data_IF_929227054875
#
_entry.id   IF_929227054875
#
_cell.length_a   1.000
_cell.length_b   1.000
_cell.length_c   1.000
_cell.angle_alpha   90.00
_cell.angle_beta   90.00
_cell.angle_gamma   90.00
#
_symmetry.space_group_name_H-M   'P 1'
#
loop_
_entity.id
_entity.type
_entity.pdbx_description
1 polymer ?
#
# COMPACT_ATOMS: atom_id res chain seq x y z
N UNK A 1 -39.15 -54.60 9.20
CA UNK A 1 -39.17 -54.92 7.54
C UNK A 1 -39.24 -53.17 6.77
N UNK A 2 -37.73 -52.76 6.28
CA UNK A 2 -37.98 -51.52 6.16
C UNK A 2 -37.45 -51.68 4.46
N UNK A 3 -38.19 -51.29 3.71
CA UNK A 3 -37.78 -50.69 2.20
C UNK A 3 -36.46 -49.67 2.39
N UNK A 4 -35.62 -50.17 2.03
CA UNK A 4 -34.18 -49.15 1.90
C UNK A 4 -34.71 -48.53 -0.11
N UNK A 5 -34.78 -47.03 -0.36
CA UNK A 5 -34.66 -46.32 -1.57
C UNK A 5 -33.45 -45.88 -1.79
N UNK A 6 -32.81 -46.13 -3.28
CA UNK A 6 -31.20 -46.08 -3.31
C UNK A 6 -31.21 -44.31 -3.16
N UNK A 7 -29.92 -43.86 -3.33
CA UNK A 7 -29.37 -42.91 -3.22
C UNK A 7 -29.91 -42.03 -4.54
N UNK A 8 -30.63 -40.82 -4.06
CA UNK A 8 -30.36 -39.97 -5.51
C UNK A 8 -29.01 -38.88 -5.16
N UNK A 9 -27.98 -39.62 -5.81
CA UNK A 9 -27.09 -38.18 -5.87
C UNK A 9 -27.22 -37.52 -7.30
N UNK A 10 -26.92 -36.49 -7.52
CA UNK A 10 -26.69 -35.53 -8.51
C UNK A 10 -27.54 -34.08 -8.57
N UNK A 11 -27.38 -33.17 -7.61
CA UNK A 11 -27.19 -31.83 -7.88
C UNK A 11 -25.75 -31.65 -8.46
N UNK A 12 -26.09 -31.65 -9.85
CA UNK A 12 -24.76 -30.92 -10.16
C UNK A 12 -25.31 -29.70 -11.00
N UNK A 13 -24.92 -28.10 -10.80
CA UNK A 13 -25.85 -27.37 -11.67
C UNK A 13 -24.92 -27.41 -13.02
N UNK A 14 -26.34 -27.36 -13.87
CA UNK A 14 -25.68 -27.21 -14.99
C UNK A 14 -25.71 -25.98 -15.88
N UNK A 15 -24.41 -26.08 -16.05
CA UNK A 15 -23.83 -25.20 -16.85
C UNK A 15 -24.63 -24.38 -18.26
N UNK A 16 -24.98 -23.34 -17.80
CA UNK A 16 -25.68 -22.96 -18.61
C UNK A 16 -24.63 -22.13 -20.24
N UNK A 17 -23.76 -22.80 -20.99
CA UNK A 17 -23.39 -22.27 -22.41
C UNK A 17 -24.03 -20.72 -22.31
N UNK A 18 -22.79 -19.89 -21.82
CA UNK A 18 -22.72 -18.19 -21.83
C UNK A 18 -21.67 -18.11 -22.79
N UNK A 19 -22.18 -17.79 -24.09
CA UNK A 19 -20.91 -17.50 -25.41
C UNK A 19 -20.38 -16.08 -24.70
N UNK A 20 -19.30 -16.07 -24.09
CA UNK A 20 -18.54 -15.42 -23.75
C UNK A 20 -17.41 -15.26 -25.09
N UNK A 21 -17.92 -13.74 -25.74
CA UNK A 21 -16.72 -12.95 -26.13
C UNK A 21 -16.06 -12.69 -25.44
N UNK A 22 -14.85 -13.48 -25.47
CA UNK A 22 -13.58 -13.26 -25.22
C UNK A 22 -12.64 -12.77 -26.39
N UNK A 23 -13.45 -11.73 -26.67
CA UNK A 23 -12.57 -10.70 -28.00
C UNK A 23 -10.86 -10.23 -27.19
N UNK A 24 -10.36 -10.68 -27.79
CA UNK A 24 -8.74 -11.32 -26.88
C UNK A 24 -8.08 -10.05 -26.41
N UNK A 25 -7.78 -9.95 -25.00
CA UNK A 25 -7.54 -8.93 -24.29
C UNK A 25 -6.33 -8.70 -24.48
N UNK A 26 -5.42 -9.18 -25.56
CA UNK A 26 -4.21 -9.24 -25.61
C UNK A 26 -3.85 -8.27 -26.69
N UNK A 27 -4.84 -8.49 -27.72
CA UNK A 27 -4.78 -7.33 -29.00
C UNK A 27 -5.29 -6.22 -28.35
N UNK A 28 -6.63 -6.03 -27.54
CA UNK A 28 -7.19 -4.95 -27.46
C UNK A 28 -5.75 -4.38 -26.36
N UNK A 29 -5.58 -4.59 -26.01
CA UNK A 29 -4.88 -4.19 -24.59
C UNK A 29 -3.18 -3.15 -25.34
N UNK A 30 -2.67 -3.98 -26.66
CA UNK A 30 -1.61 -3.44 -26.99
C UNK A 30 -2.55 -1.88 -27.75
N UNK A 31 -3.54 -2.29 -28.73
CA UNK A 31 -4.29 -0.43 -29.02
C UNK A 31 -4.61 -0.21 -28.04
N UNK A 32 -4.74 -0.18 -27.01
CA UNK A 32 -5.61 0.52 -26.18
C UNK A 32 -4.43 1.26 -25.43
N UNK A 33 -3.09 0.71 -25.64
CA UNK A 33 -2.04 2.14 -24.89
C UNK A 33 -2.01 2.72 -26.04
N UNK A 34 -1.48 2.47 -27.03
CA UNK A 34 -1.10 3.38 -28.02
C UNK A 34 -2.31 4.62 -28.45
N UNK A 35 -3.61 3.94 -28.24
CA UNK A 35 -4.78 4.71 -28.52
C UNK A 35 -5.05 5.70 -27.23
N UNK A 36 -4.62 5.47 -25.70
CA UNK A 36 -4.55 6.11 -24.83
C UNK A 36 -3.40 6.98 -24.34
N UNK A 37 -2.30 7.29 -24.89
CA UNK A 37 -1.00 7.86 -25.00
C UNK A 37 -1.57 8.76 -26.62
N UNK A 38 -2.35 8.26 -27.39
CA UNK A 38 -2.49 9.45 -28.47
C UNK A 38 -3.69 10.33 -28.47
N UNK A 39 -4.58 9.19 -27.27
CA UNK A 39 -5.94 10.76 -27.15
C UNK A 39 -5.22 11.44 -25.44
N UNK A 40 -4.34 10.78 -24.91
CA UNK A 40 -3.58 11.92 -24.08
C UNK A 40 -2.91 12.96 -23.88
N UNK A 41 -2.35 12.97 -25.45
CA UNK A 41 -1.94 14.25 -26.02
C UNK A 41 -2.74 14.87 -26.69
N UNK A 42 -2.22 16.43 -26.11
CA UNK A 42 -3.22 17.52 -27.45
C UNK A 42 -2.88 17.48 -28.75
N UNK A 43 -1.96 16.43 -29.06
CA UNK A 43 -1.98 16.62 -30.48
C UNK A 43 -3.03 15.68 -31.19
N UNK A 44 -3.94 14.89 -30.67
CA UNK A 44 -5.15 14.48 -30.96
C UNK A 44 -6.11 15.83 -31.66
N UNK A 45 -6.33 16.25 -30.80
CA UNK A 45 -6.96 17.63 -30.86
C UNK A 45 -6.50 18.35 -32.17
N UNK A 46 -4.95 18.95 -31.93
CA UNK A 46 -4.65 19.91 -33.45
C UNK A 46 -4.76 18.43 -34.60
N UNK A 47 -4.70 17.86 -34.83
CA UNK A 47 -4.64 16.88 -36.24
C UNK A 47 -6.51 16.80 -36.53
N UNK A 48 -7.26 16.74 -35.36
CA UNK A 48 -8.51 16.76 -35.63
C UNK A 48 -9.19 18.02 -36.02
N UNK A 49 -8.66 19.27 -35.47
CA UNK A 49 -8.74 20.43 -36.08
C UNK A 49 -8.63 20.96 -37.28
N UNK A 50 -7.43 20.54 -37.79
CA UNK A 50 -6.74 20.33 -38.97
C UNK A 50 -7.81 19.62 -39.80
N UNK A 51 -7.86 18.31 -40.02
CA UNK A 51 -8.82 17.70 -40.83
C UNK A 51 -10.49 18.80 -40.54
N UNK A 52 -10.87 18.91 -39.58
CA UNK A 52 -12.33 20.10 -39.58
C UNK A 52 -11.90 21.08 -40.74
N UNK A 53 -10.92 21.51 -40.74
CA UNK A 53 -10.81 22.99 -40.96
C UNK A 53 -10.23 22.67 -42.95
N UNK A 54 -9.83 21.54 -43.26
CA UNK A 54 -9.76 21.09 -44.63
C UNK A 54 -10.46 20.79 -45.01
N UNK A 55 -11.62 19.94 -44.75
CA UNK A 55 -12.75 19.77 -45.04
C UNK A 55 -13.98 20.61 -45.01
N UNK A 56 -13.83 21.85 -44.12
CA UNK A 56 -14.67 22.91 -44.56
C UNK A 56 -14.09 23.69 -45.42
N UNK A 57 -13.05 23.71 -45.85
CA UNK A 57 -12.51 24.32 -47.05
C UNK A 57 -12.45 23.66 -48.24
N UNK A 58 -12.27 22.39 -47.89
CA UNK A 58 -12.81 21.50 -49.56
C UNK A 58 -14.44 21.50 -49.45
N UNK A 59 -15.07 21.53 -48.73
CA UNK A 59 -16.62 21.97 -48.87
C UNK A 59 -16.96 22.79 -49.53
N UNK A 60 -16.18 24.17 -49.52
CA UNK A 60 -16.37 25.31 -49.80
C UNK A 60 -16.03 25.77 -50.85
N UNK A 61 -14.83 25.23 -51.32
CA UNK A 61 -14.61 24.59 -52.69
C UNK A 61 -15.63 23.75 -53.87
N UNK A 62 -15.96 22.58 -53.49
CA UNK A 62 -17.56 22.34 -53.28
C UNK A 62 -18.38 22.95 -54.10
N UNK A 63 -18.80 24.08 -52.99
CA UNK A 63 -19.64 25.00 -53.38
C UNK A 63 -19.63 25.92 -54.85
N UNK A 64 -18.03 26.18 -54.91
CA UNK A 64 -17.76 26.91 -56.43
C UNK A 64 -18.44 25.55 -57.78
N UNK A 65 -18.44 24.60 -57.34
CA UNK A 65 -19.05 23.74 -58.42
C UNK A 65 -20.42 23.24 -58.61
N UNK A 66 -20.99 23.89 -58.08
CA UNK A 66 -22.40 23.75 -57.32
C UNK A 66 -22.52 22.76 -57.37
N UNK A 67 -21.63 21.37 -56.19
CA UNK A 67 -21.77 20.21 -56.12
C UNK A 67 -22.76 19.80 -54.54
N UNK A 68 -22.58 21.36 -53.81
CA UNK A 68 -24.23 21.43 -52.58
C UNK A 68 -24.42 22.30 -52.39
N UNK A 69 -25.13 23.48 -53.18
CA UNK A 69 -26.05 24.39 -53.09
C UNK A 69 -26.25 24.28 -51.14
N UNK A 70 -26.59 25.59 -50.54
CA UNK A 70 -26.99 26.06 -49.36
C UNK A 70 -28.40 25.18 -49.27
N UNK A 71 -28.72 24.83 -47.84
CA UNK A 71 -27.75 24.61 -47.01
C UNK A 71 -27.35 22.69 -46.62
N UNK A 72 -25.91 23.28 -46.48
CA UNK A 72 -25.06 21.87 -46.81
C UNK A 72 -25.13 20.75 -45.89
N UNK A 73 -26.24 20.10 -46.91
CA UNK A 73 -27.01 18.81 -46.22
C UNK A 73 -26.18 17.32 -45.74
N UNK A 74 -25.11 17.49 -47.02
CA UNK A 74 -24.18 16.38 -46.55
C UNK A 74 -23.03 16.46 -45.72
N UNK A 75 -22.65 17.62 -45.16
CA UNK A 75 -21.71 18.08 -44.27
C UNK A 75 -22.38 18.25 -43.08
N UNK A 76 -23.69 18.65 -42.84
CA UNK A 76 -24.43 18.19 -41.69
C UNK A 76 -24.63 16.88 -41.64
N UNK A 77 -25.23 15.95 -42.20
CA UNK A 77 -25.32 14.37 -42.06
C UNK A 77 -23.99 13.52 -41.71
N UNK A 78 -22.88 14.32 -42.27
CA UNK A 78 -21.30 13.49 -42.12
C UNK A 78 -21.00 13.83 -40.95
N UNK A 79 -20.68 15.17 -40.41
CA UNK A 79 -21.05 15.14 -39.12
C UNK A 79 -21.83 15.17 -37.86
N UNK A 80 -23.39 14.89 -38.30
CA UNK A 80 -24.22 14.34 -37.29
C UNK A 80 -24.10 12.77 -37.26
N UNK A 81 -23.43 12.15 -38.37
CA UNK A 81 -23.14 10.29 -38.33
C UNK A 81 -21.67 10.48 -37.30
N UNK A 82 -20.84 11.28 -37.37
CA UNK A 82 -19.77 11.30 -36.98
C UNK A 82 -19.96 11.46 -35.13
N UNK A 83 -20.51 12.33 -34.84
CA UNK A 83 -20.83 12.72 -33.43
C UNK A 83 -21.95 11.36 -33.26
N UNK A 84 -23.11 10.42 -33.87
CA UNK A 84 -23.36 9.51 -33.74
C UNK A 84 -22.72 8.01 -32.99
N UNK A 85 -21.92 8.26 -34.22
CA UNK A 85 -20.50 6.92 -33.59
C UNK A 85 -19.97 7.35 -32.78
N UNK A 86 -18.97 8.69 -32.37
CA UNK A 86 -18.51 8.70 -31.22
C UNK A 86 -19.34 8.18 -29.91
N UNK A 87 -20.53 8.43 -29.70
CA UNK A 87 -21.04 8.15 -28.52
C UNK A 87 -20.60 6.38 -28.07
N UNK A 88 -21.04 5.52 -28.67
CA UNK A 88 -20.73 4.28 -28.38
C UNK A 88 -19.05 4.12 -28.13
N UNK A 89 -18.22 4.48 -29.34
CA UNK A 89 -17.26 4.62 -28.88
C UNK A 89 -16.49 4.81 -27.11
N UNK A 90 -16.95 6.25 -27.15
CA UNK A 90 -16.94 6.64 -25.83
C UNK A 90 -17.15 6.00 -24.92
N UNK A 91 -18.47 5.38 -24.85
CA UNK A 91 -18.71 4.21 -24.33
C UNK A 91 -18.41 3.26 -23.99
N UNK A 92 -17.85 2.61 -24.68
CA UNK A 92 -16.75 1.07 -24.64
C UNK A 92 -15.70 1.87 -24.03
N UNK A 93 -15.03 3.06 -24.45
CA UNK A 93 -13.81 3.34 -23.43
C UNK A 93 -13.61 3.47 -22.33
N UNK A 94 -15.00 3.84 -21.96
CA UNK A 94 -15.82 4.32 -20.30
C UNK A 94 -15.49 3.23 -19.54
N UNK A 95 -16.35 2.51 -19.60
CA UNK A 95 -16.63 0.93 -19.24
C UNK A 95 -15.85 0.33 -19.13
N UNK A 96 -14.01 0.49 -20.07
CA UNK A 96 -12.89 -0.03 -20.04
C UNK A 96 -12.47 0.69 -18.71
N UNK A 97 -12.48 1.71 -18.80
CA UNK A 97 -11.60 2.76 -17.94
C UNK A 97 -12.29 2.23 -16.74
N UNK A 98 -13.53 2.09 -16.28
CA UNK A 98 -14.32 2.05 -15.19
C UNK A 98 -13.87 0.69 -14.10
N UNK A 99 -13.94 -0.43 -15.23
CA UNK A 99 -13.22 -1.41 -14.99
C UNK A 99 -12.32 -1.30 -14.31
N UNK A 100 -11.11 -0.89 -15.25
CA UNK A 100 -9.96 -0.93 -14.77
C UNK A 100 -9.32 -0.19 -13.20
N UNK A 101 -10.18 0.58 -13.54
CA UNK A 101 -10.06 2.00 -12.40
C UNK A 101 -10.63 0.84 -10.46
N UNK A 102 -12.21 0.18 -11.02
CA UNK A 102 -12.48 -0.95 -9.96
C UNK A 102 -11.31 -2.01 -9.56
N UNK A 103 -10.95 -2.54 -10.77
CA UNK A 103 -9.83 -3.87 -9.82
C UNK A 103 -8.78 -3.02 -9.46
N UNK A 104 -8.25 -1.58 -9.46
CA UNK A 104 -7.10 -1.14 -8.53
C UNK A 104 -7.51 -1.19 -7.51
N UNK A 105 -8.72 -0.63 -7.34
CA UNK A 105 -9.49 0.15 -5.86
C UNK A 105 -9.39 -1.24 -5.27
N UNK A 106 -9.82 -2.49 -5.59
CA UNK A 106 -10.21 -3.53 -5.24
C UNK A 106 -8.53 -3.87 -4.22
N UNK A 107 -7.87 -3.64 -5.40
CA UNK A 107 -6.54 -4.05 -5.11
C UNK A 107 -6.19 -3.11 -3.62
N UNK A 108 -6.29 -1.95 -3.85
CA UNK A 108 -5.95 -1.03 -2.86
C UNK A 108 -6.51 -1.26 -1.59
N UNK A 109 -7.52 -1.61 -1.91
CA UNK A 109 -8.48 -2.05 -0.16
C UNK A 109 -7.61 -3.18 0.10
N UNK A 110 -7.62 -4.48 -0.58
CA UNK A 110 -6.73 -5.58 -0.16
C UNK A 110 -5.79 -5.25 0.61
N UNK A 111 -4.70 -5.04 0.08
CA UNK A 111 -3.42 -4.13 0.42
C UNK A 111 -3.19 -2.99 1.36
N UNK A 112 -4.52 -2.40 1.73
CA UNK A 112 -4.61 -1.76 3.02
C UNK A 112 -5.29 -2.45 4.00
N UNK A 113 -5.94 -3.72 3.83
CA UNK A 113 -6.19 -4.48 4.91
C UNK A 113 -5.24 -5.29 5.14
N UNK A 114 -4.07 -5.53 4.74
CA UNK A 114 -3.25 -6.41 4.92
C UNK A 114 -2.33 -5.47 5.67
N UNK A 115 -2.44 -4.65 5.30
CA UNK A 115 -1.17 -3.41 5.93
C UNK A 115 -1.79 -3.31 6.84
N UNK A 116 -3.13 -3.14 7.41
CA UNK A 116 -3.66 -3.02 8.77
C UNK A 116 -3.18 -4.29 9.51
N UNK A 117 -3.62 -5.19 9.13
CA UNK A 117 -3.19 -6.39 10.07
C UNK A 117 -1.78 -6.53 10.29
N UNK A 118 -0.85 -6.31 9.08
CA UNK A 118 0.43 -6.67 9.87
C UNK A 118 1.06 -5.45 10.60
N UNK A 119 0.17 -4.18 10.55
CA UNK A 119 0.51 -2.85 11.43
C UNK A 119 0.11 -3.81 13.31
N UNK A 120 -0.66 -3.74 12.94
CA UNK A 120 -1.62 -4.89 14.25
C UNK A 120 -1.07 -5.65 14.71
N UNK A 121 -0.59 -6.85 14.13
CA UNK A 121 0.15 -8.19 14.48
C UNK A 121 1.97 -7.53 14.63
N UNK A 122 2.48 -6.61 13.96
CA UNK A 122 4.00 -5.37 14.96
C UNK A 122 3.35 -5.05 15.96
N UNK A 123 2.85 -4.11 16.41
CA UNK A 123 1.92 -3.77 17.28
C UNK A 123 1.63 -4.50 18.56
N UNK A 124 1.40 -5.70 18.17
CA UNK A 124 0.86 -6.59 19.34
C UNK A 124 2.92 -7.63 19.64
N UNK A 125 3.04 -7.35 18.88
CA UNK A 125 4.81 -8.37 18.97
C UNK A 125 5.60 -7.50 19.76
N UNK A 126 5.51 -6.08 19.22
CA UNK A 126 6.01 -4.89 20.17
C UNK A 126 5.71 -4.96 21.44
N UNK A 127 4.47 -4.85 21.84
CA UNK A 127 3.82 -4.63 23.04
C UNK A 127 4.19 -6.47 24.03
N UNK A 128 4.66 -7.59 23.34
CA UNK A 128 4.98 -8.64 23.75
C UNK A 128 6.36 -8.42 24.18
N UNK A 129 7.34 -8.01 23.55
CA UNK A 129 8.81 -7.78 23.54
C UNK A 129 9.19 -6.61 24.69
N UNK A 130 8.35 -5.74 24.50
CA UNK A 130 8.18 -4.42 25.80
C UNK A 130 7.99 -5.18 26.73
N UNK A 131 6.88 -5.99 27.11
CA UNK A 131 6.92 -6.79 28.34
C UNK A 131 7.03 -7.76 28.96
N UNK A 132 8.35 -8.38 28.09
CA UNK A 132 9.77 -9.22 28.23
C UNK A 132 10.92 -8.67 28.59
N UNK A 133 11.17 -7.77 28.09
CA UNK A 133 11.80 -6.83 28.17
C UNK A 133 12.09 -6.01 29.40
N UNK A 134 10.52 -5.41 29.79
CA UNK A 134 9.84 -4.79 30.97
C UNK A 134 10.44 -5.45 32.28
N UNK A 135 9.80 -6.58 32.24
CA UNK A 135 9.94 -8.13 33.15
C UNK A 135 11.58 -8.24 33.48
N UNK A 136 12.24 -8.50 32.51
CA UNK A 136 13.85 -9.65 32.87
C UNK A 136 14.47 -8.61 33.08
N UNK A 137 15.07 -7.08 32.55
CA UNK A 137 16.25 -6.34 32.78
C UNK A 137 16.18 -5.55 33.53
N UNK A 138 15.49 -4.74 33.89
CA UNK A 138 16.24 -2.61 33.82
C UNK A 138 15.90 -2.36 35.54
N UNK A 139 14.93 -3.04 36.54
CA UNK A 139 15.36 -2.52 37.83
C UNK A 139 16.09 -2.99 38.78
N UNK A 140 15.71 -4.21 39.28
CA UNK A 140 16.12 -5.13 40.47
C UNK A 140 17.27 -5.38 40.40
N UNK A 141 17.68 -5.88 38.96
CA UNK A 141 18.98 -6.72 38.55
C UNK A 141 19.92 -5.54 38.49
N UNK A 142 19.51 -4.46 37.83
CA UNK A 142 20.43 -3.51 37.46
C UNK A 142 20.52 -2.39 39.05
N UNK A 143 20.03 -2.68 39.59
CA UNK A 143 19.84 -2.62 40.82
C UNK A 143 21.06 -2.77 42.06
N UNK A 144 20.11 -4.69 41.86
CA UNK A 144 21.49 -5.16 42.76
C UNK A 144 22.89 -5.55 41.95
N UNK A 145 23.30 -5.33 40.75
CA UNK A 145 24.69 -5.43 40.41
C UNK A 145 25.31 -4.02 40.43
N UNK A 146 24.11 -2.76 40.68
CA UNK A 146 25.08 -1.51 41.25
C UNK A 146 25.21 -1.30 42.55
N UNK A 147 24.42 -2.26 43.88
CA UNK A 147 24.54 -2.22 45.34
C UNK A 147 25.83 -2.92 45.16
N UNK A 148 26.05 -4.38 44.55
CA UNK A 148 27.32 -5.01 44.36
C UNK A 148 28.51 -4.28 44.22
N UNK A 149 28.26 -3.39 43.10
CA UNK A 149 29.46 -2.95 43.12
C UNK A 149 29.75 -1.62 44.10
N UNK A 150 29.19 -1.08 43.67
CA UNK A 150 28.83 -0.17 45.44
C UNK A 150 29.99 -0.70 46.63
N UNK A 151 29.21 -1.79 47.16
CA UNK A 151 29.88 -2.82 48.25
C UNK A 151 31.32 -3.28 48.10
N UNK A 152 31.69 -3.68 46.79
CA UNK A 152 33.01 -3.89 46.31
C UNK A 152 33.72 -2.96 46.46
N UNK A 153 33.58 -1.76 45.76
CA UNK A 153 34.63 -0.70 45.66
C UNK A 153 34.90 0.13 47.52
N UNK A 154 33.62 -0.19 48.07
CA UNK A 154 33.61 0.06 49.70
C UNK A 154 34.23 -0.40 50.68
N UNK A 155 34.26 -1.79 50.07
CA UNK A 155 35.10 -2.79 50.94
C UNK A 155 37.08 -2.65 50.27
N UNK A 156 37.26 -2.09 49.03
CA UNK A 156 38.39 -1.61 48.54
C UNK A 156 39.19 -0.27 49.22
N UNK A 157 38.13 0.45 49.20
CA UNK A 157 38.67 1.44 50.21
C UNK A 157 38.92 1.64 51.22
N UNK A 158 38.05 0.85 52.20
CA UNK A 158 38.35 0.37 53.07
C UNK A 158 39.60 -0.45 53.92
N UNK A 159 40.23 -1.35 52.41
CA UNK A 159 41.16 -1.91 53.01
C UNK A 159 42.54 -1.47 52.83
N UNK A 160 42.35 -0.44 51.72
CA UNK A 160 43.31 0.70 51.42
C UNK A 160 43.31 1.51 52.73
N UNK A 161 42.49 1.87 53.29
CA UNK A 161 43.02 2.70 54.77
C UNK A 161 42.64 2.30 55.83
N UNK A 162 42.71 1.00 56.39
CA UNK A 162 43.22 0.11 57.25
C UNK A 162 44.75 -0.15 56.69
N UNK A 163 45.01 -0.31 55.56
CA UNK A 163 46.85 -0.49 55.20
C UNK A 163 47.80 0.67 55.10
N UNK A 164 46.98 2.06 55.43
CA UNK A 164 47.30 3.04 55.14
C UNK A 164 47.75 4.05 56.86
N UNK A 165 47.07 3.19 57.96
CA UNK A 165 47.19 3.52 59.43
C UNK A 165 48.24 2.77 60.53
N UNK A 166 49.39 2.86 60.02
CA UNK A 166 50.13 2.40 61.19
C UNK A 166 50.85 3.08 62.41
N UNK A 167 49.61 3.58 63.36
CA UNK A 167 50.01 4.32 64.46
C UNK A 167 49.07 3.94 65.69
N UNK A 168 49.72 2.51 66.23
CA UNK A 168 49.07 1.73 67.54
C UNK A 168 50.09 2.72 68.53
N UNK A 169 49.51 3.29 69.36
CA UNK A 169 50.45 4.70 70.28
C UNK A 169 50.37 3.16 71.73
N UNK A 170 51.39 3.00 72.48
CA UNK A 170 51.62 1.65 73.21
C UNK A 170 51.02 2.30 74.53
N UNK A 171 50.15 1.67 75.18
CA UNK A 171 49.59 1.50 76.53
C UNK A 171 50.55 1.64 78.02
N UNK A 172 51.12 3.09 78.19
CA UNK A 172 51.78 2.87 79.57
C UNK A 172 50.95 2.30 80.55
N UNK A 173 51.26 1.02 81.03
CA UNK A 173 50.85 1.10 82.57
C UNK A 173 51.79 1.42 83.45
N UNK A 174 52.13 2.36 84.57
CA UNK A 174 53.00 1.67 85.54
C UNK A 174 52.44 2.46 86.57
N UNK A 175 52.44 1.40 87.21
CA UNK A 175 52.41 1.69 89.32
C UNK A 175 51.63 2.80 90.14
N UNK A 176 50.68 2.26 90.76
CA UNK A 176 50.99 2.33 91.84
C UNK A 176 51.79 1.85 93.13
N UNK A 177 52.16 3.16 94.09
CA UNK A 177 52.02 1.78 95.59
C UNK A 177 51.91 3.33 96.47
N UNK A 178 51.27 3.19 97.41
CA UNK A 178 51.20 3.44 98.65
C UNK A 178 52.63 3.97 99.64
N UNK A 179 51.45 4.76 100.64
CA UNK A 179 52.61 5.46 101.72
C UNK A 179 53.43 6.75 101.67
N UNK A 180 53.28 7.93 102.13
CA UNK A 180 52.94 7.86 103.73
C UNK A 180 52.28 9.19 103.73
#
# INVERSE_FOLDING_TARGET
MSPERPGRKLDTPQERWRPTFNLDSDIVGVYSERVARFLGTGRYLAIQTVVVIVWIGLNLFAIAIRWDPYPFILLNLAFSTQAAYAAPLILLAQNRQENRDRVSLEEDRARAEQTKSDTEFLARELAAVRLAVGDTVTRDYLRKELDDLIDELTERLRERTEETDPLDEPKTDDHDPTVD
#
